data_IF_004425622715
#
_entry.id   IF_004425622715
#
_cell.length_a   1.000
_cell.length_b   1.000
_cell.length_c   1.000
_cell.angle_alpha   90.00
_cell.angle_beta   90.00
_cell.angle_gamma   90.00
#
_symmetry.space_group_name_H-M   'P 1'
#
loop_
_entity.id
_entity.type
_entity.pdbx_description
1 polymer ?
#
# COMPACT_ATOMS: atom_id res chain seq x y z
N UNK A 1 1.94 -26.20 -29.36
CA UNK A 1 1.65 -24.72 -28.80
C UNK A 1 -0.32 -25.29 -28.32
N UNK A 2 -0.43 -25.92 -27.35
CA UNK A 2 -1.91 -25.73 -27.11
C UNK A 2 -2.17 -25.28 -25.58
N UNK A 3 -2.64 -24.07 -25.67
CA UNK A 3 -3.02 -23.74 -24.10
C UNK A 3 -3.99 -24.59 -23.44
N UNK A 4 -3.38 -25.40 -22.28
CA UNK A 4 -4.16 -26.18 -21.14
C UNK A 4 -4.93 -25.03 -20.16
N UNK A 5 -6.16 -24.58 -20.60
CA UNK A 5 -6.82 -23.68 -20.04
C UNK A 5 -6.66 -24.45 -18.60
N UNK A 6 -6.77 -23.05 -17.54
CA UNK A 6 -6.86 -23.39 -16.02
C UNK A 6 -7.76 -24.68 -15.08
N UNK A 7 -8.58 -24.80 -16.03
CA UNK A 7 -9.71 -25.40 -15.93
C UNK A 7 -9.67 -27.00 -16.26
N UNK A 8 -8.62 -27.41 -17.12
CA UNK A 8 -8.42 -28.71 -17.84
C UNK A 8 -7.11 -29.47 -16.73
N UNK A 9 -6.32 -28.29 -16.50
CA UNK A 9 -5.18 -28.92 -15.18
C UNK A 9 -5.76 -29.13 -14.04
N UNK A 10 -6.56 -28.05 -13.03
CA UNK A 10 -7.10 -28.09 -11.89
C UNK A 10 -9.45 -27.97 -12.40
N UNK A 11 -9.56 -29.39 -12.77
CA UNK A 11 -10.81 -29.89 -12.79
C UNK A 11 -11.39 -29.63 -11.71
N UNK A 12 -13.07 -28.73 -11.28
CA UNK A 12 -13.99 -28.28 -10.45
C UNK A 12 -14.67 -29.57 -9.83
N UNK A 13 -14.58 -30.60 -10.79
CA UNK A 13 -15.20 -31.98 -11.19
C UNK A 13 -13.92 -33.05 -11.76
N UNK A 14 -14.16 -34.40 -11.01
CA UNK A 14 -13.36 -35.21 -11.67
C UNK A 14 -14.48 -36.86 -11.79
N UNK A 15 -14.47 -37.81 -12.04
CA UNK A 15 -14.67 -38.80 -12.43
C UNK A 15 -14.53 -39.99 -11.36
N UNK A 16 -15.14 -40.45 -10.64
CA UNK A 16 -14.74 -41.21 -9.74
C UNK A 16 -15.41 -43.33 -9.79
N UNK A 17 -14.78 -43.94 -9.98
CA UNK A 17 -14.72 -45.45 -9.98
C UNK A 17 -15.34 -45.55 -8.32
N UNK A 18 -15.94 -46.25 -8.20
CA UNK A 18 -16.47 -46.80 -6.96
C UNK A 18 -16.57 -48.66 -7.32
N UNK A 19 -15.17 -49.33 -6.43
CA UNK A 19 -15.54 -50.32 -6.58
C UNK A 19 -16.25 -51.36 -5.52
N UNK A 20 -17.57 -51.70 -5.75
CA UNK A 20 -18.60 -52.66 -4.85
C UNK A 20 -18.35 -54.35 -4.97
N UNK A 21 -18.54 -54.88 -3.74
CA UNK A 21 -19.27 -56.76 -4.21
C UNK A 21 -20.46 -56.98 -3.92
N UNK A 22 -20.80 -57.27 -5.25
CA UNK A 22 -22.28 -57.61 -4.71
C UNK A 22 -22.36 -59.01 -3.97
N UNK A 23 -23.71 -59.27 -3.72
CA UNK A 23 -24.34 -60.26 -3.02
C UNK A 23 -23.42 -61.67 -3.26
N UNK A 24 -23.14 -61.74 -4.60
CA UNK A 24 -22.71 -62.93 -5.47
C UNK A 24 -20.93 -62.86 -5.63
N UNK A 25 -20.57 -62.01 -5.03
CA UNK A 25 -18.91 -61.50 -4.59
C UNK A 25 -18.37 -61.07 -6.05
N UNK A 26 -18.97 -60.76 -7.08
CA UNK A 26 -18.44 -59.92 -8.33
C UNK A 26 -18.54 -58.42 -7.91
N UNK A 27 -17.50 -57.95 -8.32
CA UNK A 27 -16.91 -56.65 -8.53
C UNK A 27 -17.62 -55.76 -9.06
N UNK A 28 -19.02 -55.15 -8.76
CA UNK A 28 -19.59 -53.73 -9.61
C UNK A 28 -18.89 -52.34 -9.56
N UNK A 29 -18.64 -52.07 -10.58
CA UNK A 29 -17.91 -50.45 -10.88
C UNK A 29 -19.58 -49.99 -10.79
N UNK A 30 -19.45 -48.46 -9.42
CA UNK A 30 -20.45 -47.25 -9.99
C UNK A 30 -19.63 -45.97 -10.59
N UNK A 31 -19.80 -45.11 -11.19
CA UNK A 31 -19.19 -43.90 -11.60
C UNK A 31 -19.57 -42.89 -11.01
N UNK A 32 -18.57 -42.25 -9.65
CA UNK A 32 -19.46 -40.67 -9.82
C UNK A 32 -18.97 -39.95 -9.95
N UNK A 33 -19.64 -38.89 -10.09
CA UNK A 33 -18.71 -37.42 -9.83
C UNK A 33 -18.31 -36.75 -8.78
N UNK A 34 -17.17 -36.40 -8.72
CA UNK A 34 -16.43 -35.86 -7.41
C UNK A 34 -15.92 -34.23 -7.30
N UNK A 35 -16.54 -33.38 -6.26
CA UNK A 35 -16.43 -31.78 -6.74
C UNK A 35 -15.00 -32.28 -5.95
N UNK A 36 -13.66 -30.58 -6.40
CA UNK A 36 -12.50 -31.07 -5.56
C UNK A 36 -13.04 -29.22 -4.83
N UNK A 37 -13.06 -29.62 -4.00
CA UNK A 37 -13.64 -28.21 -3.38
C UNK A 37 -12.51 -27.17 -3.21
N UNK A 38 -11.32 -27.40 -2.69
CA UNK A 38 -9.81 -27.08 -3.10
C UNK A 38 -9.70 -25.63 -4.66
N UNK A 39 -10.53 -26.07 -5.51
CA UNK A 39 -10.53 -25.70 -6.91
C UNK A 39 -11.57 -24.31 -6.71
N UNK A 40 -12.97 -24.84 -6.21
CA UNK A 40 -13.91 -24.33 -6.04
C UNK A 40 -13.61 -22.80 -4.74
N UNK A 41 -12.61 -23.06 -3.71
CA UNK A 41 -11.95 -22.46 -3.01
C UNK A 41 -11.29 -20.90 -3.30
N UNK A 42 -10.49 -21.67 -4.54
CA UNK A 42 -9.36 -21.12 -4.99
C UNK A 42 -9.62 -19.77 -6.17
N UNK A 43 -11.19 -20.46 -6.45
CA UNK A 43 -11.58 -19.49 -7.65
C UNK A 43 -12.34 -18.25 -6.73
N UNK A 44 -13.02 -18.17 -6.04
CA UNK A 44 -13.65 -17.51 -5.29
C UNK A 44 -12.25 -16.41 -4.23
N UNK A 45 -11.43 -16.89 -3.79
CA UNK A 45 -10.28 -16.35 -3.14
C UNK A 45 -9.66 -15.59 -4.13
N UNK A 46 -9.10 -15.71 -5.51
CA UNK A 46 -8.60 -15.56 -6.20
C UNK A 46 -9.20 -13.95 -6.80
N UNK A 47 -10.71 -14.04 -7.10
CA UNK A 47 -11.45 -13.36 -7.28
C UNK A 47 -11.65 -11.20 -6.41
N UNK A 48 -11.40 -12.77 -5.22
CA UNK A 48 -11.15 -11.35 -3.78
C UNK A 48 -10.32 -10.56 -3.57
N UNK A 49 -8.74 -11.51 -3.92
CA UNK A 49 -7.70 -11.16 -4.09
C UNK A 49 -6.85 -9.88 -5.16
N UNK A 50 -7.94 -10.21 -6.33
CA UNK A 50 -7.68 -9.58 -7.67
C UNK A 50 -8.46 -8.47 -6.90
N UNK A 51 -9.44 -7.94 -6.68
CA UNK A 51 -10.11 -6.67 -6.70
C UNK A 51 -9.22 -5.79 -5.20
N UNK A 52 -8.75 -6.65 -4.11
CA UNK A 52 -7.59 -6.38 -3.13
C UNK A 52 -6.39 -5.42 -3.99
N UNK A 53 -5.77 -6.45 -4.70
CA UNK A 53 -4.33 -5.98 -5.04
C UNK A 53 -4.72 -4.37 -6.10
N UNK A 54 -5.83 -4.57 -6.94
CA UNK A 54 -6.00 -3.29 -7.48
C UNK A 54 -6.70 -2.02 -6.37
N UNK A 55 -7.11 -2.59 -5.94
CA UNK A 55 -7.45 -0.97 -5.01
C UNK A 55 -5.95 -1.38 -3.75
N UNK A 56 -5.39 -1.88 -3.74
CA UNK A 56 -3.81 -1.52 -2.99
C UNK A 56 -2.90 -1.14 -4.03
N UNK A 57 -3.17 -1.33 -5.30
CA UNK A 57 -2.05 -1.07 -6.31
C UNK A 57 -2.24 0.53 -6.65
N UNK A 58 -3.42 0.98 -6.61
CA UNK A 58 -4.13 1.96 -6.63
C UNK A 58 -3.81 3.06 -5.97
N UNK A 59 -3.93 2.94 -4.28
CA UNK A 59 -3.57 3.59 -2.72
C UNK A 59 -1.47 3.82 -2.78
N UNK A 60 -1.34 2.67 -3.13
CA UNK A 60 0.22 3.32 -3.45
C UNK A 60 0.80 3.63 -4.15
N UNK A 61 -0.12 3.33 -5.63
CA UNK A 61 0.36 4.46 -6.82
C UNK A 61 0.41 5.49 -6.21
N UNK A 62 -0.84 6.29 -6.32
CA UNK A 62 -1.23 7.69 -5.40
C UNK A 62 -0.01 8.36 -4.83
N UNK A 63 0.02 7.27 -3.41
CA UNK A 63 1.40 7.81 -2.48
C UNK A 63 2.69 7.94 -3.46
N UNK A 64 2.64 7.25 -4.17
CA UNK A 64 4.03 7.11 -5.24
C UNK A 64 4.36 8.48 -5.53
N UNK A 65 3.38 8.47 -6.18
CA UNK A 65 3.05 9.94 -7.24
C UNK A 65 3.49 10.82 -6.51
N UNK A 66 2.23 11.22 -5.40
CA UNK A 66 2.61 11.99 -4.47
C UNK A 66 4.00 12.33 -3.95
N UNK A 67 4.61 11.18 -3.28
CA UNK A 67 6.14 11.00 -3.00
C UNK A 67 6.91 11.63 -4.11
N UNK A 68 7.31 11.12 -4.91
CA UNK A 68 7.98 11.33 -6.18
C UNK A 68 7.51 12.91 -6.93
N UNK A 69 6.37 13.42 -6.59
CA UNK A 69 6.15 14.85 -6.97
C UNK A 69 6.77 15.80 -6.02
N UNK A 70 6.72 15.29 -4.63
CA UNK A 70 7.61 16.01 -3.68
C UNK A 70 9.03 16.49 -3.88
N UNK A 71 9.93 14.82 -3.78
CA UNK A 71 10.95 14.63 -4.09
C UNK A 71 11.44 15.68 -5.82
N UNK A 72 10.51 16.00 -6.94
CA UNK A 72 11.22 16.21 -7.74
C UNK A 72 10.97 17.97 -7.81
N UNK A 73 9.74 18.30 -7.26
CA UNK A 73 9.41 19.43 -6.85
C UNK A 73 9.93 20.61 -5.90
N UNK A 74 10.63 21.29 -5.68
CA UNK A 74 11.28 22.03 -4.14
C UNK A 74 10.27 22.90 -3.80
N UNK A 75 9.03 23.29 -4.81
CA UNK A 75 7.89 24.58 -4.61
C UNK A 75 6.97 23.81 -4.00
N UNK A 76 6.72 22.50 -4.33
CA UNK A 76 5.36 21.26 -3.73
C UNK A 76 5.76 21.63 -2.38
N UNK A 77 7.20 21.23 -2.08
CA UNK A 77 8.09 20.44 -0.98
C UNK A 77 7.68 22.10 0.29
N UNK A 78 7.49 23.22 -0.13
CA UNK A 78 7.42 24.77 0.41
C UNK A 78 5.62 24.26 0.79
N UNK A 79 5.21 24.35 -0.42
CA UNK A 79 3.78 24.21 -0.04
C UNK A 79 3.29 23.78 0.85
N UNK A 80 3.34 22.45 1.05
CA UNK A 80 3.33 21.20 1.81
C UNK A 80 3.43 21.69 3.06
N UNK A 81 4.81 22.25 3.63
CA UNK A 81 4.99 22.84 5.09
C UNK A 81 4.27 24.19 5.36
N UNK A 82 4.12 25.14 4.20
CA UNK A 82 3.15 26.62 4.67
C UNK A 82 1.82 25.79 4.97
N UNK A 83 1.20 24.91 4.37
CA UNK A 83 0.18 24.29 4.28
C UNK A 83 -0.50 23.84 5.91
N UNK A 84 0.86 23.15 6.50
CA UNK A 84 1.32 22.72 8.25
C UNK A 84 1.43 23.86 9.08
N UNK A 85 2.32 24.63 8.51
CA UNK A 85 2.49 25.70 9.84
C UNK A 85 1.95 26.74 9.08
N UNK A 86 0.54 26.60 9.34
CA UNK A 86 -0.20 27.82 9.33
C UNK A 86 -0.08 28.97 9.87
N UNK A 87 0.41 28.73 11.10
CA UNK A 87 0.46 29.96 12.23
C UNK A 87 1.93 30.73 12.42
N UNK A 88 3.33 30.04 11.50
CA UNK A 88 4.21 30.39 11.87
C UNK A 88 4.44 31.20 10.22
N UNK A 89 5.43 32.67 10.71
CA UNK A 89 6.01 33.44 9.55
C UNK A 89 6.54 32.62 8.01
N UNK A 90 5.65 33.26 6.89
CA UNK A 90 6.61 32.86 5.77
C UNK A 90 7.82 32.88 5.89
N UNK A 91 8.47 33.66 5.87
CA UNK A 91 9.84 33.88 5.85
C UNK A 91 10.39 32.81 6.93
N UNK A 92 10.18 32.44 7.54
CA UNK A 92 11.06 31.03 8.77
C UNK A 92 10.62 30.09 8.07
N UNK A 93 9.33 30.30 7.80
CA UNK A 93 9.09 28.25 6.55
C UNK A 93 10.17 28.60 5.50
N UNK A 94 10.21 29.88 4.39
CA UNK A 94 11.20 29.78 3.34
C UNK A 94 12.57 29.68 3.34
N UNK A 95 13.05 30.14 4.74
CA UNK A 95 14.63 30.10 5.28
C UNK A 95 14.82 28.38 5.44
N UNK A 96 13.85 27.56 5.83
CA UNK A 96 14.21 26.33 6.02
C UNK A 96 13.97 25.69 5.11
N UNK A 97 12.66 25.68 4.08
CA UNK A 97 12.84 25.31 3.19
C UNK A 97 13.82 25.23 2.04
N UNK A 98 15.00 26.43 2.33
CA UNK A 98 16.18 27.01 1.55
C UNK A 98 17.24 26.12 2.30
N UNK A 99 17.55 25.96 3.64
CA UNK A 99 18.83 25.22 4.23
C UNK A 99 18.51 24.12 4.23
N UNK A 100 17.28 23.02 4.40
CA UNK A 100 17.30 21.88 4.85
C UNK A 100 17.42 20.94 3.77
N UNK A 101 17.73 19.88 4.02
CA UNK A 101 18.00 18.42 2.99
C UNK A 101 16.55 18.28 2.59
N UNK A 102 16.34 17.16 1.76
CA UNK A 102 15.23 16.17 1.80
C UNK A 102 14.87 15.71 2.71
N UNK A 103 16.07 15.33 3.68
CA UNK A 103 15.53 13.82 4.79
C UNK A 103 15.40 15.06 5.73
N UNK A 104 15.69 16.24 6.04
CA UNK A 104 15.66 16.96 7.10
C UNK A 104 13.74 17.58 7.18
N UNK A 105 13.50 18.01 5.52
CA UNK A 105 12.40 17.83 5.68
C UNK A 105 11.13 17.17 6.23
N UNK A 106 11.42 15.96 5.74
CA UNK A 106 10.60 14.93 5.65
C UNK A 106 10.57 14.26 7.05
N UNK A 107 11.27 14.46 7.87
CA UNK A 107 11.21 14.32 9.40
C UNK A 107 10.18 15.51 10.18
N UNK A 108 10.72 16.57 9.71
CA UNK A 108 10.08 17.66 9.83
C UNK A 108 8.39 18.04 9.78
N UNK A 109 7.75 17.38 8.15
CA UNK A 109 6.60 17.40 7.71
C UNK A 109 6.15 16.06 8.37
N UNK A 110 6.70 14.95 8.99
CA UNK A 110 6.49 13.46 10.08
C UNK A 110 6.11 14.18 11.08
N UNK A 111 6.82 15.26 11.84
CA UNK A 111 6.70 15.82 13.06
C UNK A 111 5.67 16.77 13.36
N UNK A 112 5.05 17.63 12.17
CA UNK A 112 4.03 18.39 12.40
C UNK A 112 2.72 17.40 12.01
N UNK A 113 2.89 16.35 11.89
CA UNK A 113 1.56 15.53 11.57
C UNK A 113 1.09 14.63 12.83
N UNK A 114 2.21 14.78 14.28
CA UNK A 114 2.30 14.07 15.06
C UNK A 114 2.27 15.14 16.47
N UNK A 115 2.73 16.39 16.26
CA UNK A 115 2.69 17.51 17.42
C UNK A 115 1.51 18.17 16.91
N UNK A 116 1.16 18.83 18.44
CA UNK A 116 0.09 20.48 17.91
C UNK A 116 0.80 21.15 17.37
N UNK A 117 -0.24 22.04 16.40
CA UNK A 117 0.10 22.94 15.62
C UNK A 117 0.98 24.13 16.36
N UNK A 118 0.86 24.26 17.63
CA UNK A 118 1.19 25.63 18.70
C UNK A 118 2.45 25.59 18.56
N UNK A 119 2.80 23.62 19.48
CA UNK A 119 4.05 23.59 19.83
C UNK A 119 5.24 23.34 18.18
N UNK A 120 4.13 22.76 17.32
CA UNK A 120 4.88 22.82 15.86
C UNK A 120 5.49 24.22 15.77
N UNK A 121 4.70 25.61 15.79
CA UNK A 121 4.73 26.65 15.69
C UNK A 121 6.19 27.09 16.22
N UNK A 122 6.70 27.12 17.34
CA UNK A 122 7.43 26.86 18.51
C UNK A 122 9.25 26.52 18.02
N UNK A 123 8.85 25.34 17.76
CA UNK A 123 9.96 24.24 16.86
C UNK A 123 10.64 25.31 15.64
N UNK A 124 9.67 25.70 14.91
CA UNK A 124 10.02 25.91 13.30
C UNK A 124 10.52 27.26 13.78
N UNK A 125 10.14 28.24 14.50
CA UNK A 125 10.84 29.54 14.79
C UNK A 125 12.03 29.31 15.25
N UNK A 126 12.25 28.58 16.47
CA UNK A 126 13.83 28.29 16.58
C UNK A 126 14.27 27.45 15.84
N UNK A 127 14.24 26.52 15.01
CA UNK A 127 15.06 25.91 13.99
C UNK A 127 15.19 27.69 12.79
N UNK A 128 14.26 28.06 12.60
CA UNK A 128 14.37 29.22 11.72
C UNK A 128 15.49 30.06 12.33
N UNK A 129 15.53 30.38 13.65
CA UNK A 129 16.44 31.17 14.54
C UNK A 129 18.09 30.41 14.13
N UNK A 130 18.12 29.30 14.72
CA UNK A 130 19.46 28.46 14.29
C UNK A 130 19.99 28.30 13.04
N UNK A 131 19.05 28.44 12.32
CA UNK A 131 19.53 28.70 10.79
C UNK A 131 19.96 29.26 10.45
N UNK A 132 19.88 30.60 10.62
CA UNK A 132 20.08 32.02 10.46
C UNK A 132 21.08 32.24 11.30
N UNK A 133 22.32 31.49 11.92
CA UNK A 133 23.15 31.97 12.85
C UNK A 133 22.86 32.98 14.31
N UNK A 134 21.62 33.36 14.14
CA UNK A 134 21.36 33.91 15.38
C UNK A 134 21.22 32.66 16.94
N UNK A 135 22.66 32.38 16.89
CA UNK A 135 22.90 31.81 18.03
C UNK A 135 23.24 32.99 19.58
N UNK A 136 22.49 33.04 20.47
CA UNK A 136 22.22 33.30 21.34
C UNK A 136 22.45 32.83 22.18
N UNK A 137 23.92 31.87 22.85
CA UNK A 137 24.42 31.05 23.90
C UNK A 137 23.45 31.53 24.78
#
# INVERSE_FOLDING_TARGET
>A
LSSCSISRVFPKVTKCTFHKYGPSGTVQKFDGLCVLPLNIVNEKIYVFLWFWFILLTLITGVSLIYRTAVVLGPQVRLYLLRARSRLSPQEQIETIARKCQIGDWFVLYQLGKNIDPLIFKELISDLAKKLDGKETV
#
